data_IF_224844292524
#
_entry.id   IF_224844292524
#
_cell.length_a   1.000
_cell.length_b   1.000
_cell.length_c   1.000
_cell.angle_alpha   90.00
_cell.angle_beta   90.00
_cell.angle_gamma   90.00
#
_symmetry.space_group_name_H-M   'P 1'
#
loop_
_entity.id
_entity.type
_entity.pdbx_description
1 polymer ?
#
# COMPACT_ATOMS: atom_id res chain seq x y z
N UNK A 1 -22.27 13.73 4.26
CA UNK A 1 -21.04 13.91 4.27
C UNK A 1 -20.73 14.57 2.78
N UNK A 2 -20.06 16.05 2.70
CA UNK A 2 -19.39 16.36 0.76
C UNK A 2 -18.87 14.98 0.88
N UNK A 3 -18.47 14.66 -0.65
CA UNK A 3 -17.42 13.71 -0.97
C UNK A 3 -16.22 14.41 -1.37
N UNK A 4 -15.40 13.81 -0.91
CA UNK A 4 -13.63 14.64 -0.44
C UNK A 4 -12.43 14.43 -1.25
N UNK A 5 -12.85 13.31 -2.46
CA UNK A 5 -12.50 12.88 -3.42
C UNK A 5 -12.51 11.49 -3.98
N UNK A 6 -12.48 11.07 -5.32
CA UNK A 6 -12.86 9.98 -5.96
C UNK A 6 -11.66 8.71 -6.30
N UNK A 7 -11.69 7.62 -5.73
CA UNK A 7 -10.29 6.76 -6.30
C UNK A 7 -11.25 5.94 -7.75
N UNK A 8 -10.31 6.02 -8.45
CA UNK A 8 -10.77 5.01 -9.88
C UNK A 8 -9.08 3.48 -9.51
N UNK A 9 -9.61 2.54 -10.14
CA UNK A 9 -8.64 1.05 -9.51
C UNK A 9 -8.64 0.73 -11.09
N UNK A 10 -7.52 0.98 -11.92
CA UNK A 10 -7.11 0.78 -13.27
C UNK A 10 -6.29 -0.72 -13.19
N UNK A 11 -6.67 -1.70 -13.90
CA UNK A 11 -5.50 -3.08 -14.08
C UNK A 11 -4.41 -2.51 -14.73
N UNK A 12 -3.23 -3.13 -14.48
CA UNK A 12 -1.75 -2.94 -14.92
C UNK A 12 -1.41 -3.67 -16.43
N UNK A 13 -2.96 -4.90 -16.44
CA UNK A 13 -2.56 -5.18 -18.25
C UNK A 13 -2.72 -4.82 -19.25
N UNK A 14 -3.30 -3.61 -19.22
CA UNK A 14 -3.53 -2.69 -20.48
C UNK A 14 -4.00 -1.38 -19.60
N UNK A 15 -3.92 -0.89 -21.00
CA UNK A 15 -3.84 1.00 -20.93
C UNK A 15 -5.67 1.60 -20.85
N UNK A 16 -6.49 0.88 -20.65
CA UNK A 16 -7.62 1.42 -21.61
C UNK A 16 -8.51 2.86 -20.63
N UNK A 17 -8.47 2.17 -18.98
CA UNK A 17 -9.16 3.00 -17.77
C UNK A 17 -7.67 3.98 -17.23
N UNK A 18 -6.57 3.63 -17.44
CA UNK A 18 -5.32 4.49 -16.90
C UNK A 18 -5.23 5.57 -17.87
N UNK A 19 -5.47 5.78 -19.02
CA UNK A 19 -5.11 6.77 -20.14
C UNK A 19 -6.79 7.95 -19.82
N UNK A 20 -7.90 7.13 -19.37
CA UNK A 20 -9.35 7.81 -18.65
C UNK A 20 -8.70 8.57 -17.97
N UNK A 21 -8.13 8.04 -16.97
CA UNK A 21 -7.57 8.62 -15.44
C UNK A 21 -6.97 9.62 -15.45
N UNK A 22 -5.22 9.16 -16.47
CA UNK A 22 -4.18 10.51 -16.72
C UNK A 22 -4.58 11.20 -17.54
N UNK A 23 -5.72 11.00 -18.07
CA UNK A 23 -6.01 12.46 -19.37
C UNK A 23 -6.80 13.34 -18.09
N UNK A 24 -8.49 12.84 -17.37
CA UNK A 24 -8.84 13.35 -16.72
C UNK A 24 -7.97 14.69 -15.50
N UNK A 25 -6.48 14.36 -15.14
CA UNK A 25 -5.84 14.77 -15.03
C UNK A 25 -5.85 13.62 -13.41
N UNK A 26 -6.07 12.99 -13.42
CA UNK A 26 -6.22 12.15 -11.78
C UNK A 26 -4.63 11.59 -11.46
N UNK A 27 -4.47 11.27 -10.29
CA UNK A 27 -2.52 10.96 -10.21
C UNK A 27 -2.43 10.03 -9.34
N UNK A 28 -1.70 8.92 -10.25
CA UNK A 28 -1.70 7.87 -9.40
C UNK A 28 -0.98 7.87 -8.07
N UNK A 29 -1.43 7.15 -6.85
CA UNK A 29 -1.82 7.46 -6.00
C UNK A 29 -1.23 5.93 -5.13
N UNK A 30 -1.21 4.72 -5.35
CA UNK A 30 -1.30 3.21 -5.11
C UNK A 30 -1.09 2.59 -6.06
N UNK A 31 0.04 1.66 -5.94
CA UNK A 31 -0.29 0.36 -6.84
C UNK A 31 -0.48 -1.15 -5.97
N UNK A 32 -1.65 -1.61 -6.19
CA UNK A 32 -1.91 -3.00 -5.41
C UNK A 32 -1.50 -4.36 -6.22
N UNK A 33 -0.34 -4.79 -5.69
CA UNK A 33 -0.14 -6.08 -6.66
C UNK A 33 -0.76 -7.28 -5.92
N UNK A 34 -0.86 -8.00 -7.25
CA UNK A 34 -1.19 -9.05 -7.20
C UNK A 34 -3.14 -9.11 -6.31
N UNK A 35 -3.74 -8.28 -6.95
CA UNK A 35 -5.55 -7.73 -6.41
C UNK A 35 -6.01 -8.61 -6.46
N UNK A 36 -6.07 -9.25 -7.56
CA UNK A 36 -7.56 -9.98 -8.08
C UNK A 36 -7.07 -11.47 -9.05
N UNK A 37 -7.95 -12.12 -8.98
CA UNK A 37 -7.57 -13.32 -10.19
C UNK A 37 -7.69 -13.18 -11.44
N UNK A 38 -7.00 -13.31 -12.79
CA UNK A 38 -6.77 -13.14 -13.29
C UNK A 38 -8.26 -13.37 -14.76
N UNK A 39 -8.56 -14.57 -13.40
CA UNK A 39 -9.53 -15.49 -14.28
C UNK A 39 -11.02 -14.92 -13.99
N UNK A 40 -11.20 -13.54 -13.14
CA UNK A 40 -12.49 -12.69 -13.21
C UNK A 40 -12.20 -11.57 -14.52
N UNK A 41 -11.27 -11.52 -14.92
CA UNK A 41 -11.14 -10.76 -16.60
C UNK A 41 -11.64 -11.78 -17.67
N UNK A 42 -12.44 -10.98 -18.80
CA UNK A 42 -13.00 -12.14 -20.13
C UNK A 42 -11.24 -12.18 -21.04
N UNK A 43 -10.63 -10.70 -20.83
CA UNK A 43 -9.63 -10.56 -21.66
C UNK A 43 -8.37 -9.96 -20.71
N UNK A 44 -7.80 -10.97 -20.65
CA UNK A 44 -6.25 -11.39 -19.98
C UNK A 44 -5.29 -12.19 -20.80
N UNK A 45 -3.61 -11.54 -20.88
CA UNK A 45 -2.64 -12.26 -21.21
C UNK A 45 -2.58 -13.57 -20.51
N UNK A 46 -2.16 -14.73 -21.71
CA UNK A 46 -1.92 -16.21 -21.53
C UNK A 46 -0.80 -16.08 -20.64
N UNK A 47 -0.89 -16.91 -19.74
CA UNK A 47 -0.09 -17.08 -18.53
C UNK A 47 -0.16 -16.11 -17.40
N UNK A 48 -1.34 -14.74 -17.49
CA UNK A 48 -1.21 -13.99 -16.40
C UNK A 48 -2.45 -14.92 -15.47
N UNK A 49 -1.88 -15.03 -14.21
CA UNK A 49 -2.77 -15.36 -13.12
C UNK A 49 -3.07 -14.62 -12.22
N UNK A 50 -2.71 -13.66 -12.31
CA UNK A 50 -2.98 -12.32 -10.93
C UNK A 50 -2.81 -11.47 -11.84
N UNK A 51 -3.71 -10.30 -11.12
CA UNK A 51 -3.90 -8.99 -11.53
C UNK A 51 -3.51 -8.10 -10.73
N UNK A 52 -2.75 -6.91 -11.43
CA UNK A 52 -2.26 -5.68 -10.55
C UNK A 52 -3.13 -5.08 -10.70
N UNK A 53 -3.36 -3.41 -9.73
CA UNK A 53 -4.20 -2.58 -10.17
C UNK A 53 -2.98 -1.37 -9.67
N UNK A 54 -3.89 -0.22 -10.54
CA UNK A 54 -2.81 1.37 -9.93
C UNK A 54 -3.88 2.10 -9.48
N UNK A 55 -4.22 2.72 -8.70
CA UNK A 55 -5.10 3.66 -7.89
C UNK A 55 -4.78 4.93 -8.29
N UNK A 56 -5.99 5.04 -8.99
CA UNK A 56 -5.86 6.93 -9.13
C UNK A 56 -6.70 7.84 -8.34
N UNK A 57 -6.72 9.06 -8.12
CA UNK A 57 -7.00 10.11 -6.72
C UNK A 57 -7.55 11.06 -7.86
N UNK A 58 -8.65 11.91 -7.37
CA UNK A 58 -8.87 12.89 -7.48
C UNK A 58 -9.05 13.71 -6.71
N UNK A 59 -8.22 14.42 -6.00
CA UNK A 59 -8.82 15.78 -4.39
C UNK A 59 -10.16 16.55 -4.95
N UNK A 60 -10.74 16.73 -3.94
CA UNK A 60 -11.97 17.60 -4.18
C UNK A 60 -11.68 18.70 -2.66
N UNK A 61 -11.70 20.27 -2.78
CA UNK A 61 -11.19 21.02 -2.38
C UNK A 61 -9.80 20.89 -1.78
N UNK A 62 -8.49 21.24 -0.85
CA UNK A 62 -7.86 21.22 -0.37
C UNK A 62 -8.29 20.75 1.07
N UNK A 63 -8.05 20.44 2.23
CA UNK A 63 -8.10 20.08 3.56
C UNK A 63 -6.73 20.10 4.18
N UNK A 64 -6.70 20.96 5.07
CA UNK A 64 -5.71 21.03 5.95
C UNK A 64 -5.56 19.81 6.94
N UNK A 65 -4.10 18.99 6.94
CA UNK A 65 -4.14 17.61 7.68
C UNK A 65 -2.46 17.53 7.65
N UNK A 66 -2.24 17.25 8.78
CA UNK A 66 -0.59 17.11 9.46
C UNK A 66 -0.50 15.68 8.72
N UNK A 67 0.34 15.23 7.93
CA UNK A 67 0.57 13.79 8.05
C UNK A 67 2.31 13.66 8.65
N UNK A 68 2.09 12.03 9.24
CA UNK A 68 3.17 12.04 9.69
C UNK A 68 4.07 10.59 8.63
N UNK A 69 5.24 10.85 8.50
CA UNK A 69 5.92 9.99 7.48
C UNK A 69 6.82 9.21 7.70
N UNK A 70 6.97 7.58 7.62
CA UNK A 70 7.93 7.19 7.95
C UNK A 70 9.14 7.12 7.28
N UNK A 71 10.47 7.42 7.85
CA UNK A 71 11.63 7.80 7.50
C UNK A 71 12.20 7.09 6.05
N UNK A 72 11.95 5.66 6.05
CA UNK A 72 12.53 5.04 5.02
C UNK A 72 11.60 5.67 3.66
N UNK A 73 10.63 6.01 3.50
CA UNK A 73 9.30 6.71 2.81
C UNK A 73 9.85 8.15 2.27
N UNK A 74 9.89 8.63 3.51
CA UNK A 74 9.61 10.31 3.31
C UNK A 74 10.30 11.09 1.79
N UNK A 75 11.50 10.75 0.86
CA UNK A 75 11.78 10.85 0.13
C UNK A 75 10.81 10.94 -0.99
N UNK A 76 10.23 9.56 -1.00
CA UNK A 76 9.50 9.59 -2.39
C UNK A 76 7.86 9.90 -2.03
N UNK A 77 7.47 9.71 -0.36
CA UNK A 77 6.02 10.41 -0.39
C UNK A 77 6.06 11.75 -0.87
N UNK A 78 7.45 12.49 -0.25
CA UNK A 78 7.62 13.97 -0.78
C UNK A 78 7.34 14.26 -2.15
N UNK A 79 7.72 13.11 -3.38
CA UNK A 79 7.62 13.29 -4.36
C UNK A 79 6.15 13.12 -4.84
N UNK A 80 5.29 12.11 -3.97
CA UNK A 80 4.00 11.72 -4.67
C UNK A 80 3.11 13.56 -4.13
N UNK A 81 3.42 13.58 -2.76
CA UNK A 81 2.94 14.85 -1.89
C UNK A 81 3.54 15.98 -3.06
N UNK A 82 4.73 16.74 -3.67
CA UNK A 82 4.65 17.71 -4.91
C UNK A 82 4.22 17.48 -5.53
N UNK A 83 3.55 16.35 -6.95
CA UNK A 83 2.64 15.93 -7.41
C UNK A 83 1.61 16.53 -7.59
N UNK A 84 0.64 16.08 -6.06
CA UNK A 84 -0.62 16.60 -5.73
C UNK A 84 -0.60 18.40 -5.67
N UNK A 85 0.48 19.05 -5.60
CA UNK A 85 0.84 19.98 -4.90
C UNK A 85 0.18 20.24 -3.59
N UNK A 86 0.23 19.70 -2.68
CA UNK A 86 0.11 18.90 -1.19
C UNK A 86 1.37 19.36 -0.63
N UNK A 87 1.13 19.89 0.46
CA UNK A 87 2.40 19.82 1.97
C UNK A 87 3.18 18.48 1.95
N UNK A 88 4.50 18.73 2.44
CA UNK A 88 4.97 17.78 2.83
C UNK A 88 5.02 17.35 4.09
N UNK A 89 5.07 15.67 4.46
CA UNK A 89 4.51 15.22 6.00
C UNK A 89 5.74 15.44 6.78
N UNK A 90 5.79 15.31 7.97
CA UNK A 90 6.75 15.54 9.07
C UNK A 90 7.42 14.14 9.31
N UNK A 91 8.71 13.98 9.68
CA UNK A 91 9.19 12.73 9.86
C UNK A 91 8.79 12.21 11.64
N UNK A 92 7.92 10.79 11.15
CA UNK A 92 7.63 10.13 12.42
C UNK A 92 8.92 9.51 13.34
N UNK A 93 9.04 10.04 14.63
CA UNK A 93 10.04 9.89 15.52
C UNK A 93 9.78 8.76 16.54
N UNK A 94 8.17 9.19 16.68
CA UNK A 94 8.15 8.07 18.16
C UNK A 94 7.79 7.04 18.32
N UNK A 95 8.21 6.50 19.23
CA UNK A 95 7.48 4.47 19.47
C UNK A 95 6.32 4.70 19.77
N UNK A 96 6.16 3.19 19.22
CA UNK A 96 4.67 3.01 19.92
C UNK A 96 3.90 3.19 20.97
N UNK A 97 2.77 3.53 21.01
CA UNK A 97 2.17 4.40 22.60
C UNK A 97 1.92 2.86 23.67
N UNK A 98 1.99 3.02 24.94
CA UNK A 98 2.16 2.01 26.16
C UNK A 98 1.16 2.18 26.20
N UNK A 99 -0.19 2.35 25.93
CA UNK A 99 -1.38 2.64 26.51
C UNK A 99 -2.70 1.85 25.32
N UNK A 100 -2.80 2.31 24.42
CA UNK A 100 -3.43 1.87 24.07
C UNK A 100 -3.34 1.00 23.00
N UNK A 101 -4.51 0.02 23.07
CA UNK A 101 -5.13 -0.97 21.83
C UNK A 101 -4.62 -0.88 20.43
N UNK A 102 -4.70 -1.65 19.26
CA UNK A 102 -4.93 -0.98 18.38
C UNK A 102 -6.09 -1.29 17.69
N UNK A 103 -6.75 -0.20 17.21
CA UNK A 103 -7.83 -0.22 16.32
C UNK A 103 -7.83 -0.20 14.61
N UNK A 104 -8.62 -1.56 13.99
CA UNK A 104 -8.56 -1.87 12.89
C UNK A 104 -9.95 -2.32 12.52
N UNK A 105 -10.16 -2.21 11.16
CA UNK A 105 -11.36 -3.20 10.66
C UNK A 105 -11.14 -3.84 9.13
N UNK A 106 -10.94 -5.31 9.36
CA UNK A 106 -10.43 -6.14 8.41
C UNK A 106 -11.66 -6.49 7.04
N UNK A 107 -11.11 -6.96 6.01
CA UNK A 107 -12.22 -7.48 5.01
C UNK A 107 -11.60 -8.00 4.32
N UNK A 108 -11.28 -9.35 4.25
CA UNK A 108 -11.68 -10.24 3.36
C UNK A 108 -12.11 -10.80 2.47
N UNK A 109 -11.27 -11.35 0.83
CA UNK A 109 -12.24 -10.97 0.15
C UNK A 109 -11.53 -12.59 -1.08
N UNK A 110 -11.78 -13.56 -0.30
CA UNK A 110 -11.89 -14.92 -0.65
C UNK A 110 -11.53 -15.42 -1.99
N UNK A 111 -12.87 -14.53 -3.03
CA UNK A 111 -13.29 -14.51 -4.52
C UNK A 111 -11.53 -14.07 -4.98
N UNK A 112 -11.45 -13.23 -4.49
CA UNK A 112 -9.85 -12.47 -5.26
C UNK A 112 -8.24 -13.42 -4.43
N UNK A 113 -8.50 -13.77 -3.18
CA UNK A 113 -7.84 -13.97 -2.09
C UNK A 113 -6.76 -12.80 -1.97
N UNK A 114 -7.58 -11.86 -1.45
CA UNK A 114 -7.49 -10.06 -0.94
C UNK A 114 -7.60 -10.32 0.60
N UNK A 115 -7.01 -9.50 1.14
CA UNK A 115 -7.00 -8.98 2.60
C UNK A 115 -7.12 -7.67 3.03
N UNK A 116 -7.21 -6.44 3.17
CA UNK A 116 -7.20 -5.70 3.57
C UNK A 116 -7.94 -5.36 4.75
N UNK A 117 -6.96 -4.35 5.23
CA UNK A 117 -6.82 -4.27 6.92
C UNK A 117 -6.98 -2.22 6.63
N UNK A 118 -7.54 -1.40 7.23
CA UNK A 118 -7.68 -0.54 7.95
C UNK A 118 -7.19 -0.05 8.97
N UNK A 119 -6.20 0.22 9.16
CA UNK A 119 -5.95 0.94 10.57
C UNK A 119 -6.01 1.95 11.17
N UNK A 120 -7.04 2.45 12.08
CA UNK A 120 -7.23 3.75 12.76
C UNK A 120 -6.72 4.09 13.89
N UNK A 121 -6.01 3.56 14.56
CA UNK A 121 -5.07 3.43 15.95
C UNK A 121 -4.08 2.58 15.47
N UNK A 122 -3.08 2.72 16.23
CA UNK A 122 -1.69 1.93 16.58
C UNK A 122 -1.47 1.58 17.56
N UNK A 123 -1.45 0.62 18.35
CA UNK A 123 -1.20 0.24 20.29
C UNK A 123 0.02 -0.17 19.98
N UNK A 124 0.60 -0.16 21.48
CA UNK A 124 1.47 -1.29 22.16
C UNK A 124 1.43 -3.25 21.77
N UNK A 125 0.36 -3.43 20.75
CA UNK A 125 -0.03 -4.68 20.66
C UNK A 125 0.22 -4.74 19.24
N UNK A 126 0.64 -3.58 18.03
CA UNK A 126 0.67 -3.75 17.27
C UNK A 126 1.77 -4.98 16.38
N UNK A 127 3.22 -5.46 17.36
CA UNK A 127 3.52 -6.50 16.61
C UNK A 127 2.73 -8.10 16.69
N UNK A 128 1.82 -8.37 17.70
CA UNK A 128 0.81 -9.01 17.91
C UNK A 128 -0.39 -9.12 16.87
N UNK A 129 -0.78 -8.09 16.44
CA UNK A 129 -1.33 -7.72 15.64
C UNK A 129 -1.08 -8.20 13.95
N UNK A 130 -0.09 -7.78 14.06
CA UNK A 130 0.65 -8.06 12.52
C UNK A 130 0.92 -9.69 12.66
N UNK A 131 1.30 -10.63 13.60
CA UNK A 131 1.22 -11.67 13.73
C UNK A 131 0.07 -12.84 13.58
N UNK A 132 -0.50 -11.87 14.26
CA UNK A 132 -2.31 -12.51 13.86
C UNK A 132 -3.02 -12.52 12.54
N UNK A 133 -2.37 -10.90 11.55
CA UNK A 133 -3.27 -10.68 10.36
C UNK A 133 -2.71 -11.49 9.12
N UNK A 134 -0.86 -12.19 9.52
CA UNK A 134 -0.21 -12.94 8.98
C UNK A 134 -0.93 -14.42 9.24
N UNK A 135 -1.08 -15.14 10.46
CA UNK A 135 -1.70 -16.08 10.68
C UNK A 135 -2.96 -16.49 9.89
N UNK A 136 -3.58 -15.46 9.61
CA UNK A 136 -5.40 -14.93 9.47
C UNK A 136 -4.55 -15.34 7.82
N UNK A 137 -4.49 -14.95 7.36
CA UNK A 137 -4.33 -14.75 5.68
C UNK A 137 -3.67 -15.59 5.40
N UNK A 138 -2.23 -16.72 5.95
CA UNK A 138 -1.93 -18.30 5.82
C UNK A 138 -2.84 -19.42 5.58
N UNK A 139 -4.09 -19.10 7.05
CA UNK A 139 -4.93 -19.97 6.99
C UNK A 139 -5.75 -19.77 5.95
N UNK A 140 -6.22 -18.75 5.47
CA UNK A 140 -7.02 -18.55 4.62
C UNK A 140 -6.40 -18.24 3.02
N UNK A 141 -5.24 -19.04 3.32
CA UNK A 141 -4.51 -18.96 1.50
C UNK A 141 -4.55 -17.27 0.54
N UNK A 142 -4.98 -16.34 1.42
CA UNK A 142 -4.92 -15.19 0.79
C UNK A 142 -3.32 -15.01 -0.01
N UNK A 143 -3.22 -14.43 -0.82
CA UNK A 143 -2.49 -13.87 -1.87
C UNK A 143 -1.79 -12.72 -1.73
N UNK A 144 -2.97 -11.75 -1.13
CA UNK A 144 -2.62 -10.25 -1.81
C UNK A 144 -2.79 -9.75 0.13
N UNK A 145 -2.23 -9.48 0.83
CA UNK A 145 -2.35 -8.49 2.02
C UNK A 145 -2.72 -7.03 2.36
N UNK A 146 -2.79 -6.41 2.31
CA UNK A 146 -3.14 -4.45 2.30
C UNK A 146 -3.35 -4.35 3.87
N UNK A 147 -2.47 -3.29 4.30
CA UNK A 147 -2.43 -3.07 5.72
C UNK A 147 -3.10 -1.35 4.92
N UNK A 148 -3.43 -0.47 5.56
CA UNK A 148 -3.59 1.19 5.44
C UNK A 148 -3.39 1.59 6.41
N UNK A 149 -2.48 2.29 6.99
CA UNK A 149 -2.05 3.18 8.04
C UNK A 149 -2.82 4.75 8.27
N UNK A 150 -3.70 5.10 8.87
CA UNK A 150 -3.37 6.32 9.04
C UNK A 150 -2.05 7.58 9.38
N UNK A 151 -2.24 8.35 8.55
CA UNK A 151 -0.99 9.36 8.13
C UNK A 151 -1.04 10.70 9.47
N UNK A 152 -2.40 10.38 10.04
CA UNK A 152 -1.95 10.81 11.62
C UNK A 152 -1.30 10.43 12.48
N UNK A 153 -1.28 8.95 13.00
CA UNK A 153 -0.29 8.59 13.72
C UNK A 153 0.98 9.13 13.68
N UNK A 154 1.73 10.02 14.68
CA UNK A 154 3.55 10.18 14.36
C UNK A 154 3.97 9.01 14.84
N UNK A 155 3.34 7.63 15.74
CA UNK A 155 4.45 6.27 15.31
C UNK A 155 4.02 5.55 14.22
N UNK A 156 3.82 6.47 12.76
CA UNK A 156 3.79 5.79 12.18
C UNK A 156 4.87 4.67 11.47
N UNK A 157 5.97 5.48 11.74
CA UNK A 157 7.72 4.62 11.55
C UNK A 157 7.62 3.75 11.95
N UNK A 158 7.41 3.20 13.67
CA UNK A 158 7.90 2.40 14.07
C UNK A 158 7.05 1.14 13.56
N UNK A 159 5.54 1.76 13.43
CA UNK A 159 4.76 0.70 13.13
C UNK A 159 4.72 0.46 12.00
N UNK A 160 5.66 0.70 10.62
CA UNK A 160 5.97 0.63 9.18
C UNK A 160 6.99 -0.28 9.65
N UNK A 161 8.13 -0.46 10.45
CA UNK A 161 9.48 -1.21 10.60
C UNK A 161 9.18 -2.46 10.90
N UNK A 162 7.97 -2.32 12.09
CA UNK A 162 7.59 -4.18 11.91
C UNK A 162 6.77 -4.62 11.02
N UNK A 163 5.95 -3.94 10.22
CA UNK A 163 5.35 -4.47 9.01
C UNK A 163 6.62 -4.87 7.57
N UNK A 164 7.81 -4.01 8.17
CA UNK A 164 8.94 -4.52 7.08
C UNK A 164 9.85 -5.32 7.53
N UNK A 165 9.63 -5.76 8.87
CA UNK A 165 10.04 -7.48 9.52
C UNK A 165 9.23 -8.04 9.32
N UNK A 166 8.22 -7.84 8.68
CA UNK A 166 7.06 -8.80 8.47
C UNK A 166 7.31 -9.48 6.66
N UNK A 167 8.06 -8.69 6.19
CA UNK A 167 7.75 -8.90 4.45
C UNK A 167 7.08 -7.79 3.83
N UNK A 168 6.61 -7.27 4.50
CA UNK A 168 5.51 -6.12 3.50
C UNK A 168 6.36 -4.64 3.12
N UNK A 169 6.05 -3.97 2.12
CA UNK A 169 6.79 -3.15 1.50
C UNK A 169 5.61 -2.25 1.19
N UNK A 170 5.97 -1.19 0.85
CA UNK A 170 5.28 0.15 0.29
C UNK A 170 4.20 -0.11 -1.33
N UNK A 171 2.92 -0.06 -0.59
CA UNK A 171 2.06 0.26 -1.97
C UNK A 171 1.29 1.76 -2.19
N UNK A 172 2.48 2.49 -1.98
CA UNK A 172 1.48 3.99 -2.03
C UNK A 172 0.91 5.15 -0.94
N UNK A 173 0.50 6.31 -1.03
CA UNK A 173 0.25 7.14 -0.41
C UNK A 173 -1.43 7.39 -1.34
N UNK A 174 -2.27 6.62 -0.18
CA UNK A 174 -3.51 6.69 -0.88
C UNK A 174 -4.40 8.28 0.05
N UNK A 175 -4.62 9.15 -0.75
CA UNK A 175 -5.32 10.78 -0.57
C UNK A 175 -6.48 10.53 0.26
N UNK A 176 -6.37 10.97 1.99
CA UNK A 176 -7.85 11.75 2.46
C UNK A 176 -8.56 9.94 2.70
N UNK A 177 -7.94 9.15 2.81
CA UNK A 177 -8.96 7.66 3.12
C UNK A 177 -8.83 7.73 4.07
N UNK A 178 -8.48 8.32 5.40
CA UNK A 178 -9.14 8.44 7.02
C UNK A 178 -9.94 9.59 6.99
N UNK A 179 -10.21 10.80 6.13
CA UNK A 179 -9.98 12.12 6.26
C UNK A 179 -8.47 12.60 6.11
N UNK A 180 -7.14 12.37 6.63
CA UNK A 180 -6.04 12.30 6.45
C UNK A 180 -5.59 11.09 5.67
N UNK A 181 -4.36 11.64 4.68
CA UNK A 181 -3.90 10.16 4.03
C UNK A 181 -3.69 9.10 4.29
N UNK A 182 -3.97 8.11 3.58
CA UNK A 182 -3.44 6.50 4.14
C UNK A 182 -1.87 6.03 3.33
N UNK A 183 -1.15 5.41 4.08
CA UNK A 183 -0.22 4.95 3.92
C UNK A 183 -0.68 3.40 3.43
N UNK A 184 -0.69 3.00 2.55
CA UNK A 184 -0.46 1.96 1.61
C UNK A 184 0.94 0.64 2.19
N UNK A 185 0.57 0.04 3.28
CA UNK A 185 1.73 -1.25 3.15
C UNK A 185 0.89 -2.78 2.60
N UNK A 186 1.68 -3.31 1.93
CA UNK A 186 1.51 -4.21 1.57
C UNK A 186 2.42 -5.73 1.82
N UNK A 187 1.75 -6.84 1.48
CA UNK A 187 2.79 -8.41 1.58
C UNK A 187 1.77 -9.24 -0.03
N UNK A 188 2.33 -9.54 -0.58
CA UNK A 188 2.27 -10.83 -1.63
C UNK A 188 2.70 -12.02 -1.51
N UNK A 189 2.21 -12.82 -1.42
CA UNK A 189 2.93 -14.62 -1.70
C UNK A 189 3.51 -15.39 -2.88
N UNK A 190 2.92 -14.49 -4.07
CA UNK A 190 3.45 -14.72 -5.48
C UNK A 190 4.21 -14.21 -5.98
N UNK A 191 4.76 -14.52 -6.63
CA UNK A 191 5.96 -13.55 -7.27
C UNK A 191 5.55 -12.70 -8.94
N UNK A 192 5.50 -11.74 -8.39
CA UNK A 192 4.16 -10.76 -9.09
C UNK A 192 4.90 -10.77 -10.72
N UNK A 193 4.42 -11.25 -12.16
CA UNK A 193 4.67 -10.66 -13.12
C UNK A 193 4.65 -9.44 -13.66
N UNK A 194 5.59 -8.81 -13.75
CA UNK A 194 6.01 -7.14 -13.71
C UNK A 194 5.95 -7.15 -15.09
N UNK A 195 6.62 -8.21 -16.41
CA UNK A 195 6.72 -8.07 -17.41
C UNK A 195 5.76 -7.94 -18.72
N UNK A 196 4.36 -8.32 -17.63
CA UNK A 196 3.01 -8.15 -18.23
C UNK A 196 2.60 -6.68 -17.60
N UNK A 197 3.10 -5.58 -17.11
CA UNK A 197 2.87 -4.16 -16.69
C UNK A 197 2.69 -3.00 -17.61
N UNK A 198 1.63 -2.94 -17.88
CA UNK A 198 1.37 -2.05 -18.82
C UNK A 198 1.07 -0.58 -18.08
N UNK A 199 2.02 0.16 -17.97
CA UNK A 199 1.51 1.63 -16.86
C UNK A 199 1.49 2.68 -18.21
N UNK A 200 0.70 3.42 -18.04
CA UNK A 200 0.29 4.44 -19.03
C UNK A 200 1.21 6.07 -18.59
N UNK A 201 0.88 6.38 -17.67
CA UNK A 201 1.86 7.38 -16.99
C UNK A 201 3.01 7.52 -16.60
N UNK A 202 3.63 8.44 -16.36
CA UNK A 202 5.10 9.07 -15.56
C UNK A 202 5.14 8.58 -13.99
N UNK A 203 4.24 9.29 -13.46
CA UNK A 203 4.10 9.00 -12.14
C UNK A 203 3.65 7.67 -11.39
N UNK A 204 2.50 6.74 -12.18
CA UNK A 204 2.49 5.76 -12.28
C UNK A 204 3.91 4.27 -12.45
N UNK A 205 4.68 4.66 -13.33
CA UNK A 205 5.90 3.56 -13.66
C UNK A 205 7.17 4.59 -12.37
N UNK A 206 7.45 5.68 -12.02
CA UNK A 206 7.83 6.12 -10.97
C UNK A 206 7.48 5.12 -9.43
N UNK A 207 6.19 5.60 -9.35
CA UNK A 207 5.84 4.68 -8.68
C UNK A 207 5.74 3.60 -8.32
N UNK A 208 5.71 2.30 -9.22
CA UNK A 208 5.95 1.07 -9.98
C UNK A 208 7.38 0.68 -9.46
N UNK A 209 8.66 1.67 -9.62
CA UNK A 209 10.25 1.06 -9.35
C UNK A 209 10.43 1.18 -8.41
N UNK A 210 9.58 2.40 -7.70
CA UNK A 210 9.84 2.50 -5.89
C UNK A 210 9.35 1.11 -5.52
N UNK A 211 8.18 1.01 -5.65
CA UNK A 211 7.58 -0.21 -4.88
C UNK A 211 8.21 -1.67 -5.54
N UNK A 212 8.76 -1.76 -6.38
CA UNK A 212 9.28 -3.15 -7.01
C UNK A 212 10.36 -3.19 -6.16
N UNK A 213 11.07 -1.96 -5.93
CA UNK A 213 12.43 -1.68 -6.00
C UNK A 213 12.67 -2.17 -4.19
N UNK A 214 11.70 -1.61 -3.40
CA UNK A 214 11.29 -1.62 -1.71
C UNK A 214 11.00 -2.99 -1.85
N UNK A 215 10.16 -3.75 -2.62
CA UNK A 215 9.86 -5.00 -2.22
C UNK A 215 11.27 -6.21 -2.12
N UNK A 216 11.75 -5.68 -2.77
CA UNK A 216 13.13 -6.64 -3.17
C UNK A 216 14.17 -5.97 -2.41
N UNK A 217 14.31 -4.75 -1.30
CA UNK A 217 15.10 -4.42 0.24
C UNK A 217 14.16 -5.37 1.48
N UNK A 218 13.46 -4.87 1.04
CA UNK A 218 12.31 -5.76 2.26
C UNK A 218 12.85 -7.37 2.38
N UNK A 219 12.71 -8.20 0.68
CA UNK A 219 13.00 -9.48 0.55
C UNK A 219 14.29 -9.78 1.48
N UNK A 220 15.33 -8.74 1.22
CA UNK A 220 16.82 -9.49 1.49
C UNK A 220 16.98 -9.11 2.98
N UNK A 221 16.31 -8.30 3.28
CA UNK A 221 16.59 -7.47 4.50
C UNK A 221 16.33 -8.67 5.65
N UNK A 222 14.81 -9.41 5.43
CA UNK A 222 14.43 -10.90 5.98
C UNK A 222 15.12 -11.95 5.92
N UNK A 223 15.95 -11.92 4.39
CA UNK A 223 16.23 -13.17 4.59
C UNK A 223 18.16 -13.28 5.67
N UNK A 224 18.77 -11.59 5.18
CA UNK A 224 19.68 -12.00 6.16
C UNK A 224 19.82 -11.90 7.47
N UNK A 225 18.51 -11.45 8.14
CA UNK A 225 17.93 -11.73 9.60
C UNK A 225 17.72 -13.57 9.53
N UNK A 226 16.91 -13.97 8.88
CA UNK A 226 16.99 -15.38 8.72
C UNK A 226 18.24 -16.23 9.04
N UNK A 227 19.10 -15.96 8.25
CA UNK A 227 20.80 -16.49 7.99
C UNK A 227 21.47 -16.14 9.21
N UNK A 228 21.21 -14.54 9.86
CA UNK A 228 21.97 -14.49 11.46
C UNK A 228 21.19 -14.64 12.50
N UNK A 229 19.92 -15.11 12.24
CA UNK A 229 19.39 -16.28 13.71
C UNK A 229 19.39 -17.47 13.75
N UNK A 230 19.90 -18.08 12.14
CA UNK A 230 20.02 -19.64 12.88
C UNK A 230 21.48 -20.12 12.78
N UNK A 231 21.36 -20.80 14.58
CA UNK A 231 22.59 -21.27 15.07
C UNK A 231 23.37 -22.52 14.35
#
# INVERSE_FOLDING_TARGET
>A
APVVGVFASAVCHHYFAQIFCAKAGWVASTIQLDLFDAAIFRDHPEGLSRVSCVQFFTPMPPVEASSYWPREYSDFLATIARARSEPEGILSTEPLPDVMPTSLQTKAMPASKNLRINVFHIGKDWPEVVRNILAAARSQQMISIHVMLDTSCSCIGAAVGILRSHGFFLGGLAPRWFGNDGLLMQKVTTDTLYDLFKLYSSPAKELFDFIRADRVAVRHENEAEHRNSSP
#
